data_IF_008925926739
#
_entry.id   IF_008925926739
#
_cell.length_a   1.000
_cell.length_b   1.000
_cell.length_c   1.000
_cell.angle_alpha   90.00
_cell.angle_beta   90.00
_cell.angle_gamma   90.00
#
_symmetry.space_group_name_H-M   'P 1'
#
loop_
_entity.id
_entity.type
_entity.pdbx_description
1 polymer ?
#
# COMPACT_ATOMS: atom_id res chain seq x y z
N UNK A 1 39.46 -6.26 -8.81
CA UNK A 1 39.86 -5.22 -7.73
C UNK A 1 41.31 -3.97 -8.26
N UNK A 2 41.09 -3.31 -8.05
CA UNK A 2 42.13 -2.40 -8.05
C UNK A 2 43.44 -2.36 -7.25
N UNK A 3 44.27 -2.93 -7.86
CA UNK A 3 45.56 -3.24 -7.42
C UNK A 3 46.70 -2.46 -6.13
N UNK A 4 46.40 -0.86 -6.59
CA UNK A 4 47.06 0.25 -6.22
C UNK A 4 46.17 1.37 -5.33
N UNK A 5 45.47 1.09 -4.50
CA UNK A 5 45.13 1.94 -3.78
C UNK A 5 45.68 2.36 -2.29
N UNK A 6 45.86 3.14 -2.08
CA UNK A 6 46.22 3.77 -0.68
C UNK A 6 45.74 3.39 0.47
N UNK A 7 45.85 3.02 1.46
CA UNK A 7 46.07 2.49 2.83
C UNK A 7 44.94 3.46 3.33
N UNK A 8 44.18 4.75 2.52
CA UNK A 8 43.55 5.57 3.42
C UNK A 8 42.31 4.95 2.69
N UNK A 9 42.35 4.68 1.32
CA UNK A 9 41.26 4.33 0.55
C UNK A 9 40.62 3.06 1.36
N UNK A 10 41.54 2.39 1.60
CA UNK A 10 41.03 0.25 2.20
C UNK A 10 40.46 1.07 3.74
N UNK A 11 41.10 2.07 4.54
CA UNK A 11 40.50 2.40 5.47
C UNK A 11 38.98 3.22 5.34
N UNK A 12 38.61 4.15 4.57
CA UNK A 12 37.20 4.18 3.81
C UNK A 12 36.39 3.50 3.71
N UNK A 13 37.21 2.50 3.05
CA UNK A 13 35.93 1.36 2.13
C UNK A 13 35.65 0.58 3.45
N UNK A 14 36.45 -0.14 4.67
CA UNK A 14 36.18 -0.76 5.76
C UNK A 14 35.12 0.23 6.41
N UNK A 15 35.24 1.34 6.86
CA UNK A 15 34.22 1.75 7.81
C UNK A 15 33.11 1.80 6.45
N UNK A 16 32.91 2.35 5.38
CA UNK A 16 31.57 2.05 4.52
C UNK A 16 30.75 0.66 4.94
N UNK A 17 31.69 -0.47 4.79
CA UNK A 17 31.47 -1.54 5.49
C UNK A 17 30.82 -1.94 6.35
N UNK A 18 31.22 -1.64 7.46
CA UNK A 18 30.86 -1.43 8.61
C UNK A 18 30.02 -0.81 9.00
N UNK A 19 29.58 0.69 8.27
CA UNK A 19 28.28 1.78 8.83
C UNK A 19 27.34 0.96 8.66
N UNK A 20 26.19 1.49 8.77
CA UNK A 20 24.98 1.19 9.51
C UNK A 20 24.02 2.27 8.66
N UNK A 21 24.64 3.50 9.11
CA UNK A 21 23.34 4.17 8.58
C UNK A 21 23.24 4.84 7.22
N UNK A 22 22.46 5.14 6.22
CA UNK A 22 22.85 5.88 4.94
C UNK A 22 23.43 6.74 5.05
N UNK A 23 23.71 7.54 6.13
CA UNK A 23 24.28 8.58 6.44
C UNK A 23 25.91 8.37 6.50
N UNK A 24 26.04 7.35 7.50
CA UNK A 24 27.36 6.79 7.49
C UNK A 24 28.08 6.55 6.34
N UNK A 25 27.40 6.06 5.40
CA UNK A 25 27.49 4.90 4.42
C UNK A 25 27.64 6.42 3.29
N UNK A 26 26.95 7.20 3.13
CA UNK A 26 26.93 8.34 2.18
C UNK A 26 28.21 9.07 2.66
N UNK A 27 28.94 9.18 4.04
CA UNK A 27 30.14 10.17 4.13
C UNK A 27 31.31 9.38 3.86
N UNK A 28 31.45 7.98 3.84
CA UNK A 28 32.32 7.12 4.02
C UNK A 28 32.46 6.77 1.82
N UNK A 29 31.08 6.80 1.54
CA UNK A 29 31.41 6.60 -0.07
C UNK A 29 31.86 8.15 -0.70
N UNK A 30 32.38 9.04 0.37
CA UNK A 30 32.62 10.54 -0.30
C UNK A 30 34.18 10.27 0.07
N UNK A 31 34.14 9.77 1.68
CA UNK A 31 35.80 9.93 1.49
C UNK A 31 36.98 8.86 1.15
N UNK A 32 36.19 7.55 -0.01
CA UNK A 32 36.83 6.62 -0.46
C UNK A 32 36.35 7.65 -2.30
N UNK A 33 35.42 8.25 -2.39
CA UNK A 33 35.98 8.74 -3.50
C UNK A 33 37.03 9.67 -4.10
N UNK A 34 37.81 10.66 -2.43
CA UNK A 34 38.51 11.44 -2.67
C UNK A 34 39.57 10.40 -2.36
N UNK A 35 40.11 9.64 -1.91
CA UNK A 35 41.04 8.71 -1.94
C UNK A 35 41.34 7.40 -2.64
N UNK A 36 40.29 7.80 -3.96
CA UNK A 36 40.23 6.93 -4.96
C UNK A 36 41.43 6.80 -5.68
N UNK A 37 42.64 5.84 -6.32
CA UNK A 37 43.19 6.26 -7.61
C UNK A 37 42.40 6.90 -8.74
N UNK A 38 43.31 7.81 -9.16
CA UNK A 38 42.81 8.30 -10.17
C UNK A 38 43.83 8.53 -11.54
N UNK A 39 43.29 7.24 -12.04
CA UNK A 39 44.36 6.78 -13.34
C UNK A 39 43.64 5.91 -14.05
N UNK A 40 43.45 5.22 -15.20
CA UNK A 40 42.72 4.91 -16.16
C UNK A 40 41.82 3.01 -15.18
N UNK A 41 42.77 2.42 -14.50
CA UNK A 41 42.76 1.09 -14.33
C UNK A 41 41.66 1.04 -13.08
N UNK A 42 41.21 2.63 -12.78
CA UNK A 42 40.13 2.88 -11.94
C UNK A 42 38.91 3.53 -11.86
N UNK A 43 38.78 3.68 -13.11
CA UNK A 43 37.30 4.11 -13.85
C UNK A 43 36.30 3.27 -13.54
N UNK A 44 36.56 1.78 -13.28
CA UNK A 44 35.15 1.40 -12.84
C UNK A 44 35.11 1.63 -11.49
N UNK A 45 35.84 1.81 -10.63
CA UNK A 45 35.81 1.49 -9.23
C UNK A 45 34.79 3.19 -9.05
N UNK A 46 35.89 4.07 -9.59
CA UNK A 46 35.13 5.34 -9.44
C UNK A 46 33.61 6.03 -9.67
N UNK A 47 33.50 5.37 -10.99
CA UNK A 47 31.78 4.83 -11.47
C UNK A 47 30.33 4.25 -10.90
N UNK A 48 31.91 3.03 -10.12
CA UNK A 48 30.38 2.80 -9.04
C UNK A 48 30.79 3.22 -7.58
N UNK A 49 31.83 3.84 -7.28
CA UNK A 49 31.81 4.70 -5.80
C UNK A 49 30.22 5.74 -6.41
N UNK A 50 30.34 6.59 -7.69
CA UNK A 50 29.57 7.65 -7.63
C UNK A 50 28.15 7.40 -7.50
N UNK A 51 27.87 5.65 -8.88
CA UNK A 51 26.71 5.82 -8.58
C UNK A 51 26.14 4.79 -7.22
N UNK A 52 26.82 4.87 -5.96
CA UNK A 52 26.25 4.21 -5.21
C UNK A 52 26.27 5.70 -4.16
N UNK A 53 27.04 7.16 -4.52
CA UNK A 53 26.45 8.25 -4.03
C UNK A 53 25.35 8.54 -4.24
N UNK A 54 24.59 8.80 -5.66
CA UNK A 54 23.85 8.86 -6.05
C UNK A 54 22.78 7.94 -5.26
N UNK A 55 22.41 6.65 -5.31
CA UNK A 55 22.12 5.66 -4.58
C UNK A 55 21.39 6.19 -3.37
N UNK A 56 22.55 6.62 -2.14
CA UNK A 56 22.36 6.57 -1.02
C UNK A 56 22.25 8.50 -0.68
N UNK A 57 22.39 9.25 -1.32
CA UNK A 57 21.69 10.30 -1.72
C UNK A 57 20.09 10.87 -2.04
N UNK A 58 20.22 9.78 -2.82
CA UNK A 58 18.49 9.84 -3.25
C UNK A 58 17.86 9.25 -1.62
N UNK A 59 18.33 7.83 -1.51
CA UNK A 59 17.86 7.43 0.03
C UNK A 59 17.57 8.44 0.79
N UNK A 60 18.88 9.37 1.42
CA UNK A 60 18.64 10.21 2.68
C UNK A 60 17.92 11.59 2.30
N UNK A 61 17.75 12.09 0.60
CA UNK A 61 16.74 12.96 0.01
C UNK A 61 14.84 12.74 0.59
N UNK A 62 14.71 11.18 0.06
CA UNK A 62 13.62 10.82 0.82
C UNK A 62 13.42 10.52 1.47
N UNK A 63 14.11 10.69 2.40
CA UNK A 63 14.08 10.49 4.05
C UNK A 63 14.54 11.97 4.63
N UNK A 64 15.04 13.14 4.00
CA UNK A 64 14.90 14.35 4.29
C UNK A 64 13.41 15.28 4.22
N UNK A 65 12.68 14.98 3.52
CA UNK A 65 11.18 15.39 3.01
C UNK A 65 10.33 14.69 4.23
N UNK A 66 11.00 13.21 5.05
CA UNK A 66 10.27 12.93 6.21
C UNK A 66 10.34 13.94 7.35
N UNK A 67 11.45 15.18 7.72
CA UNK A 67 11.75 15.76 9.14
C UNK A 67 11.20 16.99 9.26
N UNK A 68 10.13 17.47 8.20
CA UNK A 68 9.17 18.70 8.45
C UNK A 68 7.81 18.03 8.94
N UNK A 69 7.54 17.49 9.94
CA UNK A 69 5.79 16.96 10.24
C UNK A 69 5.15 15.80 9.62
N UNK A 70 6.00 14.69 9.03
CA UNK A 70 5.06 13.60 8.12
C UNK A 70 5.71 12.65 8.86
N UNK A 71 4.51 12.01 9.64
CA UNK A 71 4.28 10.43 10.40
C UNK A 71 5.32 9.36 9.49
N UNK A 72 5.75 8.18 10.33
CA UNK A 72 6.54 7.42 10.15
C UNK A 72 5.38 6.47 8.91
N UNK A 73 5.94 6.56 7.18
CA UNK A 73 5.48 5.71 6.52
C UNK A 73 5.76 4.06 6.41
N UNK A 74 4.52 3.95 7.59
CA UNK A 74 4.47 2.26 8.12
C UNK A 74 4.25 1.36 6.90
N UNK A 75 3.64 1.80 5.92
CA UNK A 75 2.85 1.07 5.12
C UNK A 75 2.79 2.24 3.67
N UNK A 76 2.67 1.51 2.56
CA UNK A 76 2.65 2.10 0.92
C UNK A 76 1.24 1.19 0.70
N UNK A 77 0.42 1.91 0.26
CA UNK A 77 -0.87 1.43 -0.49
C UNK A 77 -0.36 1.17 -2.18
N UNK A 78 -0.40 -0.27 -1.79
CA UNK A 78 0.15 -1.04 -2.66
C UNK A 78 -1.44 -1.96 -3.28
N UNK A 79 -2.31 -2.04 -2.86
CA UNK A 79 -3.54 -2.24 -3.30
C UNK A 79 -4.60 -1.16 -3.82
N UNK A 80 -5.71 -1.37 -4.60
CA UNK A 80 -6.60 -0.27 -4.65
C UNK A 80 -7.92 -0.02 -3.75
N UNK A 81 -7.84 -0.68 -2.50
CA UNK A 81 -8.49 -0.83 -1.88
C UNK A 81 -7.51 -0.94 -0.02
N UNK A 82 -7.19 -0.18 0.48
CA UNK A 82 -7.01 -0.67 2.02
C UNK A 82 -7.86 -1.06 3.32
N UNK A 83 -7.56 -1.22 3.75
CA UNK A 83 -8.54 -2.65 4.70
C UNK A 83 -7.81 -2.39 6.15
N UNK A 84 -8.26 -1.78 6.81
CA UNK A 84 -7.43 -1.85 8.61
C UNK A 84 -8.25 -2.90 9.10
N UNK A 85 -7.67 -3.90 9.85
CA UNK A 85 -8.54 -4.36 10.83
C UNK A 85 -7.68 -4.62 12.48
N UNK A 86 -8.74 -4.10 13.04
CA UNK A 86 -8.42 -3.77 14.70
C UNK A 86 -9.31 -4.96 15.56
N UNK A 87 -8.67 -4.74 16.47
CA UNK A 87 -9.72 -5.79 17.79
C UNK A 87 -8.48 -5.63 18.78
N UNK A 88 -8.75 -6.19 19.98
CA UNK A 88 -8.46 -6.48 20.85
C UNK A 88 -7.29 -7.33 20.53
N UNK A 89 -6.17 -7.90 21.82
CA UNK A 89 -5.59 -9.21 21.65
C UNK A 89 -6.40 -10.28 21.91
N UNK A 90 -5.85 -11.30 21.31
CA UNK A 90 -6.48 -12.61 21.10
C UNK A 90 -8.01 -12.36 20.50
N UNK A 91 -8.25 -11.46 19.75
CA UNK A 91 -9.66 -11.11 18.87
C UNK A 91 -9.68 -12.44 18.03
N UNK A 92 -8.60 -13.29 17.07
CA UNK A 92 -8.75 -13.41 15.97
C UNK A 92 -8.20 -12.92 15.14
N UNK A 93 -7.47 -11.72 15.09
CA UNK A 93 -7.19 -10.47 13.77
C UNK A 93 -6.30 -11.59 12.90
N UNK A 94 -5.16 -11.84 13.48
CA UNK A 94 -4.29 -12.64 12.67
C UNK A 94 -4.18 -13.44 11.92
N UNK A 95 -5.52 -14.59 12.63
CA UNK A 95 -5.88 -15.67 12.03
C UNK A 95 -6.97 -15.16 11.07
N UNK A 96 -8.25 -14.19 11.26
CA UNK A 96 -8.43 -13.45 9.93
C UNK A 96 -7.95 -13.22 9.02
N UNK A 97 -6.51 -12.59 8.88
CA UNK A 97 -5.90 -12.18 8.15
C UNK A 97 -5.13 -13.32 7.50
N UNK A 98 -4.74 -14.21 7.78
CA UNK A 98 -3.75 -15.49 7.63
C UNK A 98 -5.34 -16.40 6.89
N UNK A 99 -6.50 -16.30 7.11
CA UNK A 99 -7.42 -17.18 6.92
C UNK A 99 -7.81 -16.71 5.44
N UNK A 100 -7.71 -15.63 5.56
CA UNK A 100 -8.46 -14.93 4.09
C UNK A 100 -7.70 -14.16 2.71
N UNK A 101 -6.39 -13.90 3.11
CA UNK A 101 -5.74 -13.75 2.30
C UNK A 101 -4.80 -14.88 2.07
N UNK A 102 -4.58 -15.84 2.53
CA UNK A 102 -3.81 -17.18 1.82
C UNK A 102 -2.17 -16.65 1.91
N UNK A 103 -1.81 -15.78 2.62
CA UNK A 103 -0.51 -14.79 2.59
C UNK A 103 0.20 -15.79 2.71
N UNK A 104 0.89 -16.10 1.29
CA UNK A 104 2.59 -15.94 0.98
C UNK A 104 2.61 -14.24 2.33
N UNK A 105 3.25 -14.68 3.29
CA UNK A 105 3.41 -13.68 4.45
C UNK A 105 4.38 -13.15 3.77
N UNK A 106 4.70 -12.31 2.84
CA UNK A 106 6.48 -11.49 2.78
C UNK A 106 6.55 -10.82 4.06
N UNK A 107 7.41 -11.46 4.61
CA UNK A 107 7.67 -10.91 6.22
C UNK A 107 9.43 -10.31 5.43
N UNK A 108 9.11 -9.30 4.89
CA UNK A 108 10.48 -8.28 4.43
C UNK A 108 11.36 -8.22 5.83
N UNK A 109 11.69 -9.13 5.94
CA UNK A 109 13.23 -9.20 7.21
C UNK A 109 14.51 -8.28 6.54
N UNK A 110 14.16 -7.04 6.66
CA UNK A 110 14.76 -6.53 7.20
C UNK A 110 15.44 -6.08 8.17
N UNK A 111 16.95 -6.28 8.53
CA UNK A 111 17.22 -6.38 9.80
C UNK A 111 17.29 -5.10 10.11
N UNK A 112 17.15 -4.62 11.33
CA UNK A 112 16.90 -3.56 12.20
C UNK A 112 15.83 -2.33 12.16
N UNK A 113 14.47 -3.80 11.76
CA UNK A 113 13.03 -2.44 11.85
C UNK A 113 12.07 -3.10 13.02
N UNK A 114 11.69 -2.09 13.56
CA UNK A 114 10.73 -2.33 14.46
C UNK A 114 9.49 -2.67 13.96
N UNK A 115 8.93 -3.79 14.72
CA UNK A 115 7.47 -4.11 14.55
C UNK A 115 6.59 -3.37 13.18
N UNK A 116 6.62 -4.16 12.19
CA UNK A 116 6.04 -3.90 10.99
C UNK A 116 4.51 -4.80 11.54
N UNK A 117 3.43 -4.09 10.68
CA UNK A 117 1.84 -4.36 11.02
C UNK A 117 1.79 -5.53 9.53
N UNK A 118 1.42 -6.63 10.41
CA UNK A 118 0.97 -7.65 9.37
C UNK A 118 -0.26 -7.34 8.29
N UNK A 119 0.74 -7.55 6.99
CA UNK A 119 -0.27 -7.68 5.78
C UNK A 119 -0.21 -8.48 5.19
N UNK A 120 -1.64 -8.65 3.94
CA UNK A 120 -1.77 -9.65 3.06
C UNK A 120 -2.97 -9.12 2.25
N UNK A 121 -2.60 -9.48 1.49
CA UNK A 121 -3.19 -8.48 -0.06
C UNK A 121 -3.94 -10.13 -0.90
N UNK A 122 -5.30 -9.78 -1.50
CA UNK A 122 -6.43 -10.66 -1.84
C UNK A 122 -6.39 -9.63 -3.65
N UNK A 123 -6.26 -10.67 -4.65
CA UNK A 123 -6.74 -10.29 -5.66
C UNK A 123 -8.49 -10.73 -5.89
N UNK A 124 -9.31 -10.11 -6.42
CA UNK A 124 -10.77 -10.42 -6.18
C UNK A 124 -11.90 -9.77 -7.21
N UNK A 125 -12.47 -10.43 -7.51
CA UNK A 125 -13.28 -9.39 -9.19
C UNK A 125 -12.04 -8.68 -9.72
N UNK A 126 -11.28 -8.38 -9.97
CA UNK A 126 -10.13 -7.30 -11.04
C UNK A 126 -9.90 -6.24 -10.14
N UNK A 127 -9.69 -6.62 -8.87
CA UNK A 127 -9.51 -5.58 -7.63
C UNK A 127 -8.44 -6.14 -6.59
N UNK A 128 -7.38 -5.22 -6.38
CA UNK A 128 -6.90 -5.70 -5.14
C UNK A 128 -7.41 -5.37 -3.88
N UNK A 129 -7.35 -5.94 -2.91
CA UNK A 129 -7.82 -5.49 -1.92
C UNK A 129 -5.96 -5.92 -0.80
N UNK A 130 -6.03 -4.65 -0.01
CA UNK A 130 -4.68 -4.72 1.15
C UNK A 130 -5.71 -4.89 2.06
N UNK A 131 -5.00 -5.84 3.02
CA UNK A 131 -5.51 -6.04 3.96
C UNK A 131 -4.29 -5.68 5.37
N UNK A 132 -4.66 -4.53 6.47
CA UNK A 132 -3.50 -4.69 7.38
C UNK A 132 -4.04 -4.90 8.85
N UNK A 133 -3.73 -5.80 9.04
CA UNK A 133 -3.91 -6.45 10.99
C UNK A 133 -2.99 -4.80 11.46
N UNK A 134 -3.84 -4.01 12.67
CA UNK A 134 -3.42 -3.23 13.35
C UNK A 134 -2.64 -3.63 14.61
N UNK A 135 -1.94 -3.71 15.33
CA UNK A 135 -1.40 -4.42 16.62
C UNK A 135 -2.20 -3.98 17.42
N UNK A 136 -2.85 -4.85 18.57
CA UNK A 136 -3.53 -4.61 19.97
C UNK A 136 -2.72 -3.40 20.85
N UNK A 137 -1.43 -3.43 20.62
CA UNK A 137 -0.44 -2.67 21.46
C UNK A 137 -1.05 -1.10 21.09
N UNK A 138 -1.77 -0.68 20.19
CA UNK A 138 -2.38 0.50 20.10
C UNK A 138 -1.20 2.09 20.28
N UNK A 139 0.17 1.87 19.55
CA UNK A 139 0.82 2.56 19.66
C UNK A 139 0.66 3.76 18.19
N UNK A 140 0.50 4.52 19.25
CA UNK A 140 0.21 5.99 18.15
C UNK A 140 1.02 6.14 16.84
N UNK A 141 1.92 5.27 16.41
CA UNK A 141 2.73 4.94 15.29
C UNK A 141 1.62 4.63 14.31
N UNK A 142 0.84 3.67 15.03
CA UNK A 142 -0.08 3.13 13.57
C UNK A 142 -1.03 3.82 13.26
N UNK A 143 -1.63 5.16 14.01
CA UNK A 143 -2.77 5.79 13.55
C UNK A 143 -2.42 6.16 12.19
N UNK A 144 -1.61 6.76 11.78
CA UNK A 144 -1.20 7.23 10.20
C UNK A 144 -1.82 5.80 9.18
N UNK A 145 -1.57 4.57 9.55
CA UNK A 145 -2.28 3.62 8.93
C UNK A 145 -3.35 3.70 8.64
N UNK A 146 -4.59 4.33 9.85
CA UNK A 146 -6.14 3.97 9.93
C UNK A 146 -5.85 5.01 8.98
N UNK A 147 -5.45 6.40 9.27
CA UNK A 147 -6.07 7.77 8.25
C UNK A 147 -5.52 7.54 6.89
N UNK A 148 -4.70 6.17 6.74
CA UNK A 148 -4.64 5.80 5.32
C UNK A 148 -5.72 4.99 4.70
N UNK A 149 -6.55 4.20 6.01
CA UNK A 149 -7.48 3.10 5.54
C UNK A 149 -8.69 3.63 4.82
N UNK A 150 -8.98 3.02 3.43
CA UNK A 150 -10.48 3.10 2.82
C UNK A 150 -11.87 2.87 3.58
N UNK A 151 -11.61 1.43 3.99
CA UNK A 151 -12.61 0.78 4.87
C UNK A 151 -11.85 0.35 6.27
N UNK A 152 -12.29 -0.24 6.97
CA UNK A 152 -12.29 -0.96 8.54
C UNK A 152 -13.02 -2.28 8.59
N UNK A 153 -12.28 -3.33 9.37
CA UNK A 153 -12.77 -4.70 10.01
C UNK A 153 -12.94 -4.38 11.78
N UNK A 154 -13.59 -4.48 12.35
CA UNK A 154 -13.32 -4.35 13.28
C UNK A 154 -14.28 -6.15 14.15
N UNK A 155 -12.83 -6.73 14.38
CA UNK A 155 -13.35 -8.12 15.23
C UNK A 155 -13.01 -8.17 16.73
N UNK A 156 -14.60 -7.92 17.30
CA UNK A 156 -14.60 -7.91 18.74
C UNK A 156 -14.92 -9.34 19.29
N UNK A 157 -14.21 -9.76 20.29
CA UNK A 157 -14.59 -11.18 20.74
C UNK A 157 -16.28 -11.12 22.09
N UNK A 158 -16.52 -11.83 21.47
CA UNK A 158 -17.93 -12.20 22.51
C UNK A 158 -17.71 -12.73 23.85
N UNK A 159 -16.80 -13.25 23.88
CA UNK A 159 -16.07 -14.22 25.59
C UNK A 159 -16.02 -12.66 26.31
N UNK A 160 -16.11 -11.42 25.65
CA UNK A 160 -15.28 -10.47 26.86
C UNK A 160 -16.20 -9.08 26.80
N UNK A 161 -15.96 -8.21 27.60
CA UNK A 161 -17.19 -7.11 27.40
C UNK A 161 -16.85 -6.13 25.98
N UNK A 162 -18.01 -5.84 25.32
CA UNK A 162 -17.90 -5.75 24.15
C UNK A 162 -18.10 -3.98 23.91
N UNK A 163 -17.82 -3.40 25.16
CA UNK A 163 -18.18 -1.76 25.22
C UNK A 163 -16.65 -1.44 25.69
N UNK A 164 -15.89 -2.50 26.76
CA UNK A 164 -14.79 -2.45 27.18
C UNK A 164 -13.58 -2.27 25.70
N UNK A 165 -13.53 -3.16 25.06
CA UNK A 165 -13.64 -3.11 23.37
C UNK A 165 -13.40 -2.16 22.51
N UNK A 166 -14.80 -1.69 22.51
CA UNK A 166 -14.98 -0.76 21.58
C UNK A 166 -13.91 0.73 22.19
N UNK A 167 -14.52 1.24 24.03
CA UNK A 167 -13.52 2.34 24.52
C UNK A 167 -12.16 2.33 23.93
N UNK A 168 -11.16 0.84 24.08
CA UNK A 168 -9.82 0.76 24.10
C UNK A 168 -9.57 1.63 22.69
N UNK A 169 -10.35 0.77 21.49
CA UNK A 169 -10.28 0.62 20.23
C UNK A 169 -10.79 2.25 19.72
N UNK A 170 -11.54 2.96 19.84
CA UNK A 170 -11.96 4.53 19.73
C UNK A 170 -11.03 5.25 20.74
N UNK A 171 -10.69 4.98 21.61
CA UNK A 171 -9.25 6.01 22.64
C UNK A 171 -8.71 6.08 21.40
N UNK A 172 -7.72 4.59 20.33
CA UNK A 172 -7.01 4.75 20.02
C UNK A 172 -7.23 5.21 18.32
N UNK A 173 -8.54 5.32 18.03
CA UNK A 173 -8.76 6.03 16.77
C UNK A 173 -9.64 7.03 16.97
N UNK A 174 -9.25 7.77 17.99
CA UNK A 174 -9.73 8.58 18.01
C UNK A 174 -9.30 10.49 16.89
N UNK A 175 -10.40 11.05 16.47
CA UNK A 175 -9.98 12.08 15.66
C UNK A 175 -9.86 11.40 13.85
N UNK A 176 -10.02 9.84 14.08
CA UNK A 176 -9.91 9.82 12.46
C UNK A 176 -11.15 8.50 12.16
N UNK A 177 -11.27 7.70 12.83
CA UNK A 177 -12.70 7.15 13.07
C UNK A 177 -13.35 6.73 14.37
N UNK A 178 -14.76 7.16 14.67
CA UNK A 178 -15.66 5.93 16.02
C UNK A 178 -16.30 5.24 15.35
N UNK A 179 -15.80 3.62 16.24
CA UNK A 179 -16.84 3.31 16.35
C UNK A 179 -17.60 3.04 17.19
N UNK A 180 -18.89 1.99 16.52
CA UNK A 180 -20.18 1.80 17.29
C UNK A 180 -19.87 0.24 17.28
N UNK A 181 -21.57 -0.29 18.19
CA UNK A 181 -21.79 -1.49 17.70
C UNK A 181 -22.67 -1.61 16.84
N UNK A 182 -22.64 -1.01 15.76
CA UNK A 182 -23.88 -0.90 14.35
C UNK A 182 -22.23 -0.68 13.45
N UNK A 183 -22.26 -2.20 12.66
CA UNK A 183 -21.23 -1.19 10.99
C UNK A 183 -22.27 -0.14 10.36
N UNK A 184 -21.11 0.16 9.88
CA UNK A 184 -21.74 1.46 8.61
C UNK A 184 -20.75 1.26 7.64
N UNK A 185 -21.22 2.47 6.20
CA UNK A 185 -19.98 2.60 4.99
C UNK A 185 -18.92 2.46 5.53
N UNK A 186 -18.08 2.71 6.31
CA UNK A 186 -16.81 3.08 6.92
C UNK A 186 -16.35 1.88 7.17
N UNK A 187 -17.16 1.05 7.70
CA UNK A 187 -16.43 -0.56 8.89
C UNK A 187 -17.79 -1.57 9.07
N UNK A 188 -17.44 -2.58 9.23
CA UNK A 188 -17.65 -4.06 9.43
C UNK A 188 -17.96 -4.40 10.93
N UNK A 189 -18.65 -5.38 11.37
CA UNK A 189 -18.24 -5.31 12.62
C UNK A 189 -18.19 -7.23 12.62
N UNK A 190 -17.16 -7.59 12.95
CA UNK A 190 -17.18 -9.68 13.20
C UNK A 190 -17.06 -9.61 14.39
N UNK A 191 -18.42 -10.42 14.91
CA UNK A 191 -18.58 -10.92 15.95
C UNK A 191 -17.28 -12.27 15.97
N UNK A 192 -16.96 -12.50 16.73
CA UNK A 192 -15.95 -13.62 16.80
C UNK A 192 -16.22 -14.55 18.07
N UNK A 193 -17.11 -16.15 17.86
CA UNK A 193 -17.45 -16.88 19.35
C UNK A 193 -16.04 -17.83 19.13
N UNK A 194 -15.62 -18.41 18.03
CA UNK A 194 -14.94 -19.76 18.03
C UNK A 194 -13.64 -19.70 17.42
N UNK A 195 -13.15 -18.10 17.09
CA UNK A 195 -11.63 -18.27 16.30
C UNK A 195 -11.52 -19.37 14.66
N UNK A 196 -12.46 -19.71 14.73
CA UNK A 196 -12.98 -20.33 13.14
C UNK A 196 -13.38 -19.60 12.24
N UNK A 197 -13.64 -18.74 12.22
CA UNK A 197 -14.19 -17.90 11.31
C UNK A 197 -15.37 -18.47 9.88
N UNK A 198 -15.86 -19.65 10.98
CA UNK A 198 -16.28 -20.61 9.62
C UNK A 198 -17.68 -19.61 8.62
N UNK A 199 -18.59 -18.90 9.47
CA UNK A 199 -19.70 -18.41 8.58
C UNK A 199 -19.01 -17.09 8.34
N UNK A 200 -17.90 -16.75 7.96
CA UNK A 200 -17.37 -15.47 7.47
C UNK A 200 -17.44 -15.44 5.90
N UNK A 201 -18.33 -15.37 4.77
CA UNK A 201 -18.04 -15.32 3.25
C UNK A 201 -17.07 -14.01 3.33
N UNK A 202 -15.45 -14.24 2.83
CA UNK A 202 -15.22 -13.06 2.35
C UNK A 202 -15.54 -12.50 1.25
N UNK A 203 -15.94 -12.94 0.36
CA UNK A 203 -16.32 -12.63 -1.25
C UNK A 203 -17.51 -11.38 -1.27
N UNK A 204 -18.30 -11.90 -0.19
CA UNK A 204 -19.20 -11.16 0.06
C UNK A 204 -19.28 -9.83 0.77
N UNK A 205 -18.39 -10.01 1.82
CA UNK A 205 -18.08 -8.70 2.37
C UNK A 205 -16.67 -7.95 1.34
N UNK A 206 -16.36 -8.13 0.41
CA UNK A 206 -15.60 -7.75 -0.57
C UNK A 206 -16.31 -6.59 -1.64
N UNK A 207 -17.49 -7.63 -1.43
CA UNK A 207 -18.39 -6.73 -2.98
C UNK A 207 -19.58 -6.05 -1.66
N UNK A 208 -19.84 -6.15 -0.87
CA UNK A 208 -20.14 -5.30 0.23
C UNK A 208 -19.12 -3.72 1.03
N UNK A 209 -18.13 -3.95 0.60
CA UNK A 209 -17.02 -2.74 0.34
C UNK A 209 -17.08 -1.73 -0.77
N UNK A 210 -17.13 -2.60 -1.85
CA UNK A 210 -17.02 -1.80 -2.96
C UNK A 210 -18.69 -0.85 -2.81
N UNK A 211 -19.90 -1.69 -2.68
CA UNK A 211 -21.08 -0.91 -2.43
C UNK A 211 -20.92 0.28 -1.46
N UNK A 212 -20.27 -0.02 0.21
CA UNK A 212 -20.00 0.96 0.86
C UNK A 212 -19.56 2.00 0.52
N UNK A 213 -18.51 2.59 -0.12
CA UNK A 213 -17.65 3.02 -0.37
C UNK A 213 -18.09 3.67 -1.76
N UNK A 214 -19.79 3.49 -2.17
CA UNK A 214 -20.04 3.91 -3.59
C UNK A 214 -18.89 3.75 -4.70
N UNK A 215 -18.34 2.72 -5.30
CA UNK A 215 -17.38 2.64 -5.98
C UNK A 215 -17.76 1.87 -7.00
N UNK A 216 -17.19 1.75 -8.29
CA UNK A 216 -17.37 1.10 -9.29
C UNK A 216 -16.69 0.87 -9.89
N UNK A 217 -16.11 -0.45 -10.61
CA UNK A 217 -15.28 -1.28 -10.94
C UNK A 217 -15.18 -1.24 -12.21
N UNK A 218 -14.28 -0.79 -13.37
CA UNK A 218 -14.40 -0.64 -14.58
C UNK A 218 -13.43 -1.88 -15.20
N UNK A 219 -13.55 -2.52 -15.81
CA UNK A 219 -12.37 -3.33 -16.73
C UNK A 219 -12.40 -2.82 -17.82
N UNK A 220 -11.18 -2.78 -18.34
CA UNK A 220 -9.96 -2.39 -19.53
C UNK A 220 -10.45 -3.76 -20.48
N UNK A 221 -10.44 -3.41 -21.50
CA UNK A 221 -10.96 -4.72 -22.00
C UNK A 221 -9.71 -6.00 -22.40
N UNK A 222 -8.41 -5.18 -23.01
CA UNK A 222 -6.77 -5.37 -22.41
C UNK A 222 -6.21 -5.54 -21.42
N UNK A 223 -7.25 -5.57 -20.26
CA UNK A 223 -6.21 -5.74 -18.69
C UNK A 223 -6.88 -6.71 -17.83
N UNK A 224 -6.74 -7.33 -16.84
CA UNK A 224 -7.28 -7.94 -16.25
C UNK A 224 -7.54 -7.32 -14.44
N UNK A 225 -6.75 -6.47 -14.83
CA UNK A 225 -6.99 -5.30 -13.39
C UNK A 225 -8.23 -4.14 -13.91
N UNK A 226 -8.92 -3.50 -12.89
CA UNK A 226 -10.01 -3.28 -12.77
C UNK A 226 -9.34 -1.42 -12.39
N UNK A 227 -10.03 -0.38 -13.16
CA UNK A 227 -9.65 0.95 -12.71
C UNK A 227 -11.01 1.05 -11.48
N UNK A 228 -10.56 1.58 -10.14
CA UNK A 228 -11.66 2.10 -9.13
C UNK A 228 -11.80 3.17 -9.49
N UNK A 229 -13.07 3.38 -9.63
CA UNK A 229 -13.81 5.04 -9.77
C UNK A 229 -14.79 5.36 -8.84
N UNK A 230 -15.23 6.71 -8.42
CA UNK A 230 -16.50 6.49 -7.55
C UNK A 230 -17.93 6.13 -8.39
N UNK A 231 -18.85 5.97 -7.93
CA UNK A 231 -20.18 5.53 -8.37
C UNK A 231 -20.52 7.64 -9.23
N UNK A 232 -20.81 7.48 -10.45
CA UNK A 232 -21.63 8.67 -10.98
C UNK A 232 -20.24 8.91 -12.19
N UNK A 233 -19.16 8.27 -11.55
CA UNK A 233 -17.93 8.54 -12.90
C UNK A 233 -18.39 8.16 -14.22
N UNK A 234 -17.92 8.82 -15.34
CA UNK A 234 -18.22 8.96 -16.92
C UNK A 234 -16.50 8.54 -17.29
N UNK A 235 -16.56 8.27 -18.80
CA UNK A 235 -16.32 7.61 -19.49
C UNK A 235 -14.58 8.88 -19.45
N UNK A 236 -14.71 9.97 -19.18
CA UNK A 236 -14.18 11.28 -18.79
C UNK A 236 -12.66 10.40 -18.07
N UNK A 237 -13.95 10.07 -16.50
CA UNK A 237 -12.99 9.97 -15.39
C UNK A 237 -12.27 8.92 -15.27
N UNK A 238 -13.02 8.28 -16.18
CA UNK A 238 -12.05 6.65 -16.50
C UNK A 238 -10.59 6.79 -17.05
N UNK A 239 -10.80 7.42 -18.06
CA UNK A 239 -9.34 8.34 -19.25
C UNK A 239 -8.67 8.98 -18.62
N UNK A 240 -9.21 9.85 -17.37
CA UNK A 240 -7.92 10.52 -16.55
C UNK A 240 -7.39 10.15 -15.69
N UNK A 241 -8.07 8.92 -14.96
CA UNK A 241 -7.42 8.02 -14.31
C UNK A 241 -6.22 7.25 -14.63
N UNK A 242 -6.28 7.05 -15.96
CA UNK A 242 -5.19 6.05 -16.43
C UNK A 242 -4.10 7.21 -16.96
N UNK A 243 -4.89 7.87 -18.71
CA UNK A 243 -4.00 8.95 -18.81
C UNK A 243 -4.73 10.23 -19.44
N UNK A 244 -4.75 11.30 -18.63
CA UNK A 244 -5.64 12.65 -19.23
C UNK A 244 -4.93 12.91 -21.06
N UNK A 245 -3.90 12.51 -21.69
CA UNK A 245 -3.71 12.51 -22.56
C UNK A 245 -4.42 12.28 -23.91
N UNK A 246 -5.34 10.98 -23.62
CA UNK A 246 -5.91 10.27 -24.33
C UNK A 246 -7.45 10.99 -24.50
N UNK A 247 -7.47 11.77 -23.35
CA UNK A 247 -9.12 12.65 -23.91
C UNK A 247 -8.66 13.52 -25.47
N UNK A 248 -7.47 13.88 -25.62
CA UNK A 248 -7.37 14.74 -27.07
C UNK A 248 -7.78 13.70 -28.29
N UNK A 249 -7.09 12.49 -28.19
CA UNK A 249 -7.49 11.60 -29.17
C UNK A 249 -8.86 10.72 -28.88
N UNK A 250 -9.51 10.71 -28.13
CA UNK A 250 -10.70 10.10 -28.01
C UNK A 250 -11.78 10.38 -29.16
N UNK A 251 -11.82 9.53 -29.28
CA UNK A 251 -13.60 8.98 -30.34
C UNK A 251 -14.23 8.49 -30.20
N UNK A 252 -14.60 7.90 -29.31
CA UNK A 252 -15.57 7.00 -28.17
C UNK A 252 -15.13 5.69 -27.65
N UNK A 253 -15.98 5.20 -26.65
CA UNK A 253 -15.91 4.06 -26.05
C UNK A 253 -16.56 2.81 -26.25
N UNK A 254 -16.40 1.84 -26.27
CA UNK A 254 -17.47 1.01 -26.65
C UNK A 254 -17.41 0.10 -25.15
N UNK A 255 -18.73 -0.01 -24.81
CA UNK A 255 -18.93 -0.33 -22.84
C UNK A 255 -19.37 -1.54 -23.12
N UNK A 256 -19.67 -2.60 -22.63
CA UNK A 256 -19.86 -4.12 -22.33
C UNK A 256 -20.51 -4.07 -20.85
N UNK A 257 -22.06 -4.07 -21.04
CA UNK A 257 -22.69 -4.44 -20.14
C UNK A 257 -23.74 -5.47 -20.42
N UNK A 258 -23.47 -6.68 -19.67
CA UNK A 258 -24.51 -7.47 -19.00
C UNK A 258 -24.80 -7.89 -20.69
N UNK A 259 -23.75 -7.90 -21.63
CA UNK A 259 -23.70 -8.75 -23.20
C UNK A 259 -24.77 -7.70 -24.06
N UNK A 260 -24.67 -6.82 -23.67
CA UNK A 260 -24.94 -5.13 -25.06
C UNK A 260 -23.79 -4.43 -25.08
N UNK A 261 -23.27 -4.19 -26.10
CA UNK A 261 -22.63 -3.36 -26.58
C UNK A 261 -23.07 -1.99 -26.64
N UNK A 262 -22.25 -0.79 -25.99
CA UNK A 262 -22.93 0.17 -26.07
C UNK A 262 -21.67 1.54 -26.56
N UNK A 263 -22.39 2.16 -27.41
CA UNK A 263 -20.91 3.65 -28.02
C UNK A 263 -21.41 4.70 -27.44
N UNK A 264 -20.36 5.03 -26.68
CA UNK A 264 -20.11 6.21 -25.68
C UNK A 264 -19.57 6.98 -25.98
N UNK A 265 -19.74 8.17 -25.33
CA UNK A 265 -18.74 9.73 -25.29
C UNK A 265 -18.55 9.73 -24.10
N UNK A 266 -17.95 11.04 -23.77
CA UNK A 266 -16.35 11.50 -22.53
C UNK A 266 -18.00 11.36 -21.53
N UNK A 267 -19.18 11.81 -21.65
CA UNK A 267 -19.80 12.34 -20.78
C UNK A 267 -20.87 10.81 -20.48
N UNK A 268 -20.83 9.62 -20.92
CA UNK A 268 -21.25 8.68 -20.56
C UNK A 268 -21.27 8.11 -18.99
N UNK A 269 -22.05 7.93 -18.30
CA UNK A 269 -21.98 7.57 -16.84
C UNK A 269 -21.62 5.70 -16.96
N UNK A 270 -20.32 5.38 -16.44
CA UNK A 270 -20.55 4.18 -15.81
C UNK A 270 -20.86 3.50 -14.99
N UNK A 271 -20.97 2.36 -14.78
CA UNK A 271 -21.93 1.67 -13.95
C UNK A 271 -20.66 -0.03 -13.86
N UNK A 272 -20.84 -0.30 -12.41
CA UNK A 272 -20.32 -0.93 -11.28
C UNK A 272 -20.39 -2.78 -12.91
N UNK A 273 -18.96 -2.98 -13.09
CA UNK A 273 -18.47 -3.95 -13.59
C UNK A 273 -18.58 -3.93 -15.46
N UNK A 274 -18.83 -2.57 -15.79
CA UNK A 274 -18.70 -2.02 -17.33
C UNK A 274 -17.26 -2.66 -17.39
N UNK A 275 -16.88 -3.14 -18.78
CA UNK A 275 -15.67 -3.64 -19.50
C UNK A 275 -15.91 -2.52 -20.93
N UNK A 276 -14.91 -2.05 -20.64
CA UNK A 276 -14.72 -0.94 -21.33
C UNK A 276 -13.10 -0.79 -22.71
N UNK A 277 -13.54 -0.55 -23.78
CA UNK A 277 -12.51 -0.19 -25.14
C UNK A 277 -12.48 0.95 -25.66
N UNK A 278 -11.34 1.71 -25.31
CA UNK A 278 -11.01 3.15 -25.84
C UNK A 278 -10.99 3.21 -27.05
N UNK A 279 -11.27 3.63 -28.61
CA UNK A 279 -11.03 4.12 -29.66
C UNK A 279 -10.63 5.91 -29.39
N UNK A 280 -9.48 5.18 -29.94
CA UNK A 280 -8.38 6.60 -30.01
C UNK A 280 -8.33 7.09 -31.60
N UNK A 281 -8.57 8.35 -32.18
CA UNK A 281 -8.15 8.75 -33.24
C UNK A 281 -6.24 8.49 -33.12
N UNK A 282 -6.09 8.49 -34.69
CA UNK A 282 -4.98 7.92 -34.89
C UNK A 282 -4.35 9.33 -35.66
#
# INVERSE_FOLDING_TARGET
>A
MVTNAGAEFYAAKEKYENAKTPEEKLKYLYEMLRTAPKHKGSEHLIAWINKKISEYEKIIEEGKYKKGGVGIKLIEKSGDILISILGIENSGKSYFLKKFTNANVEVNEIPFSTINPAIGTIFYNCVYYQFVEIPSTFERKFRSILSLSDYYILILDEKRDIKEQLERINKFSEGIIEFSTISNNKYKIIYNKFDDFKEINLQEILENIIKDLDLIRIKPIDSDHCIILNKESTVKDFIEKINKKWIDKFRYAKIIRRNNIIRAGLNYKLEDKDIIELKLKI
#
